data_IF_965763693744
#
_entry.id   IF_965763693744
#
_cell.length_a   1.000
_cell.length_b   1.000
_cell.length_c   1.000
_cell.angle_alpha   90.00
_cell.angle_beta   90.00
_cell.angle_gamma   90.00
#
_symmetry.space_group_name_H-M   'P 1'
#
loop_
_entity.id
_entity.type
_entity.pdbx_description
1 polymer ?
#
# COMPACT_ATOMS: atom_id res chain seq x y z
N UNK A 1 -32.51 -4.36 8.30
CA UNK A 1 -31.38 -4.90 7.14
C UNK A 1 -30.16 -5.36 7.88
N UNK A 2 -30.01 -7.11 7.41
CA UNK A 2 -28.70 -7.29 7.57
C UNK A 2 -27.68 -6.38 7.14
N UNK A 3 -26.34 -5.88 7.70
CA UNK A 3 -25.39 -5.52 6.89
C UNK A 3 -25.19 -6.63 6.34
N UNK A 4 -24.19 -6.06 4.85
CA UNK A 4 -23.86 -7.14 4.18
C UNK A 4 -22.44 -7.90 5.05
N UNK A 5 -22.23 -8.75 4.71
CA UNK A 5 -21.00 -9.28 5.10
C UNK A 5 -19.84 -8.77 4.34
N UNK A 6 -18.91 -8.42 5.07
CA UNK A 6 -17.50 -7.68 4.07
C UNK A 6 -16.84 -8.53 2.72
N UNK A 7 -17.17 -8.21 1.71
CA UNK A 7 -16.75 -8.23 0.72
C UNK A 7 -15.05 -7.86 0.19
N UNK A 8 -14.17 -9.22 1.29
CA UNK A 8 -13.09 -8.87 0.38
C UNK A 8 -12.40 -8.84 -0.70
N UNK A 9 -13.09 -9.46 -1.63
CA UNK A 9 -12.95 -9.77 -3.23
C UNK A 9 -13.21 -8.69 -3.64
N UNK A 10 -14.78 -8.09 -3.54
CA UNK A 10 -15.32 -7.02 -4.00
C UNK A 10 -14.49 -5.62 -3.93
N UNK A 11 -14.03 -5.41 -2.36
CA UNK A 11 -13.08 -4.97 -1.88
C UNK A 11 -11.81 -4.44 -2.77
N UNK A 12 -10.84 -5.98 -3.09
CA UNK A 12 -9.55 -5.90 -4.12
C UNK A 12 -9.80 -5.31 -5.20
N UNK A 13 -11.49 -5.85 -5.58
CA UNK A 13 -11.56 -5.35 -7.13
C UNK A 13 -11.71 -3.90 -7.23
N UNK A 14 -12.11 -3.15 -6.15
CA UNK A 14 -12.02 -1.52 -5.73
C UNK A 14 -10.95 -0.88 -5.79
N UNK A 15 -10.10 -1.43 -5.15
CA UNK A 15 -8.44 -1.11 -4.79
C UNK A 15 -8.00 -1.04 -6.14
N UNK A 16 -7.80 -2.15 -7.43
CA UNK A 16 -7.67 -2.04 -8.44
C UNK A 16 -8.18 -0.64 -9.37
N UNK A 17 -9.30 -0.92 -9.25
CA UNK A 17 -9.92 0.25 -9.80
C UNK A 17 -9.76 1.73 -9.63
N UNK A 18 -9.57 1.80 -8.23
CA UNK A 18 -8.64 3.05 -7.77
C UNK A 18 -7.61 3.19 -8.54
N UNK A 19 -6.52 2.12 -8.38
CA UNK A 19 -5.38 2.19 -8.64
C UNK A 19 -5.34 3.07 -10.09
N UNK A 20 -6.13 2.13 -11.42
CA UNK A 20 -6.33 2.42 -12.51
C UNK A 20 -6.69 4.04 -12.40
N UNK A 21 -7.92 4.46 -11.61
CA UNK A 21 -8.45 5.82 -11.90
C UNK A 21 -7.36 6.57 -11.78
N UNK A 22 -6.20 6.40 -10.65
CA UNK A 22 -5.14 7.63 -10.42
C UNK A 22 -3.89 7.05 -11.24
N UNK A 23 -4.26 6.66 -11.92
CA UNK A 23 -2.75 6.72 -13.20
C UNK A 23 -2.07 5.64 -12.51
N UNK A 24 -2.29 4.74 -12.17
CA UNK A 24 -1.28 3.79 -12.21
C UNK A 24 -2.12 2.54 -13.68
N UNK A 25 -0.75 1.57 -13.67
CA UNK A 25 -1.08 0.25 -14.19
C UNK A 25 -0.93 -1.13 -13.46
N UNK A 26 -2.31 -1.62 -13.61
CA UNK A 26 -2.24 -3.18 -13.06
C UNK A 26 -0.88 -4.19 -13.52
N UNK A 27 0.03 -4.27 -12.55
CA UNK A 27 1.06 -5.39 -13.52
C UNK A 27 0.69 -6.93 -13.04
N UNK A 28 0.43 -7.18 -12.04
CA UNK A 28 0.00 -8.34 -11.88
C UNK A 28 -0.59 -8.52 -10.25
N UNK A 29 -1.22 -9.27 -9.91
CA UNK A 29 -2.22 -9.76 -9.10
C UNK A 29 -1.72 -11.08 -8.24
N UNK A 30 -1.55 -11.47 -6.91
CA UNK A 30 -1.32 -12.72 -6.16
C UNK A 30 -2.22 -12.54 -5.07
N UNK A 31 -3.07 -13.48 -5.14
CA UNK A 31 -3.57 -14.19 -3.99
C UNK A 31 -3.36 -14.84 -3.37
N UNK A 32 -3.00 -15.26 -1.98
CA UNK A 32 -2.06 -16.57 -1.01
C UNK A 32 -3.30 -15.83 0.01
N UNK A 33 -3.44 -17.96 0.57
CA UNK A 33 -4.14 -18.37 1.74
C UNK A 33 -3.49 -18.93 2.53
N UNK A 34 -3.03 -18.92 3.75
CA UNK A 34 -2.20 -19.69 4.63
C UNK A 34 -3.38 -20.95 5.34
N UNK A 35 -2.93 -22.29 4.93
CA UNK A 35 -3.77 -23.43 5.05
C UNK A 35 -4.29 -23.62 6.47
N UNK A 36 -3.23 -23.46 7.74
CA UNK A 36 -3.61 -23.60 8.61
C UNK A 36 -4.35 -22.34 10.25
N UNK A 37 -4.27 -20.80 9.28
CA UNK A 37 -4.89 -19.76 10.08
C UNK A 37 -5.53 -19.31 9.18
N UNK A 38 -6.20 -19.53 7.85
CA UNK A 38 -6.92 -19.18 6.63
C UNK A 38 -6.90 -17.57 6.75
N UNK A 39 -5.30 -16.90 6.96
CA UNK A 39 -4.85 -15.51 6.70
C UNK A 39 -5.11 -15.41 5.21
N UNK A 40 -5.56 -14.55 4.37
CA UNK A 40 -5.40 -14.47 3.14
C UNK A 40 -4.42 -12.81 2.88
N UNK A 41 -3.24 -13.16 2.38
CA UNK A 41 -3.14 -12.10 1.81
C UNK A 41 -3.22 -11.55 0.12
N UNK A 42 -3.59 -10.43 -0.25
CA UNK A 42 -3.91 -9.80 -1.37
C UNK A 42 -2.81 -8.92 -1.91
N UNK A 43 -1.55 -8.88 -2.87
CA UNK A 43 -0.50 -8.41 -3.13
C UNK A 43 -1.05 -8.19 -4.64
N UNK A 44 -0.99 -6.38 -4.84
CA UNK A 44 -0.64 -6.15 -6.39
C UNK A 44 -0.24 -5.13 -6.24
N UNK A 45 0.56 -5.79 -7.97
CA UNK A 45 1.90 -4.77 -8.41
C UNK A 45 1.68 -3.43 -9.62
N UNK A 46 1.67 -2.71 -9.08
CA UNK A 46 1.46 -1.16 -9.61
C UNK A 46 2.63 -0.77 -10.37
N UNK A 47 2.39 0.11 -11.44
CA UNK A 47 3.85 1.54 -11.99
C UNK A 47 2.69 2.38 -12.29
N UNK A 48 3.36 3.52 -12.18
CA UNK A 48 2.62 5.46 -12.72
C UNK A 48 2.50 4.63 -13.90
N UNK A 49 1.30 4.95 -15.01
CA UNK A 49 0.84 4.90 -16.41
C UNK A 49 2.22 5.54 -16.96
N UNK A 50 1.89 6.40 -16.88
CA UNK A 50 3.86 7.65 -17.30
C UNK A 50 4.92 7.20 -17.05
N UNK A 51 4.81 6.08 -16.24
CA UNK A 51 6.40 5.39 -15.90
C UNK A 51 6.56 4.02 -16.03
N UNK A 52 5.95 3.33 -17.13
CA UNK A 52 5.67 2.14 -17.40
C UNK A 52 6.81 1.70 -18.23
N UNK A 53 7.67 0.94 -17.59
CA UNK A 53 8.88 0.40 -18.14
C UNK A 53 10.09 1.55 -17.42
N UNK A 54 9.68 2.29 -16.75
CA UNK A 54 10.20 3.03 -15.21
C UNK A 54 11.00 2.60 -14.17
N UNK A 55 11.67 3.34 -13.43
CA UNK A 55 12.36 2.62 -12.24
C UNK A 55 11.24 2.58 -11.38
N UNK A 56 10.36 2.99 -10.94
CA UNK A 56 10.01 2.61 -10.24
C UNK A 56 8.14 1.80 -10.11
N UNK A 57 8.61 1.26 -9.41
CA UNK A 57 7.39 0.20 -8.88
C UNK A 57 6.83 0.22 -7.73
N UNK A 58 5.71 0.35 -7.43
CA UNK A 58 4.60 -0.11 -6.59
C UNK A 58 3.94 -1.23 -5.99
N UNK A 59 4.39 -1.70 -4.96
CA UNK A 59 3.86 -2.86 -4.09
C UNK A 59 2.72 -2.59 -3.26
N UNK A 60 1.80 -3.20 -3.53
CA UNK A 60 0.59 -3.42 -2.50
C UNK A 60 0.37 -4.57 -1.99
N UNK A 61 0.56 -5.01 -0.68
CA UNK A 61 -0.44 -6.23 0.63
C UNK A 61 -1.48 -5.77 1.08
N UNK A 62 -2.64 -6.41 1.14
CA UNK A 62 -3.92 -6.57 2.17
C UNK A 62 -3.56 -7.69 2.79
N UNK A 63 -3.07 -7.29 3.70
CA UNK A 63 -3.37 -8.87 4.93
C UNK A 63 -5.32 -8.87 5.50
N UNK A 64 -5.47 -10.02 5.49
CA UNK A 64 -7.02 -10.23 5.70
C UNK A 64 -6.58 -11.28 6.65
N UNK A 65 -6.65 -11.02 8.42
CA UNK A 65 -7.61 -11.79 9.12
C UNK A 65 -8.74 -12.28 9.30
N UNK A 66 -9.18 -13.36 9.13
CA UNK A 66 -10.07 -14.19 9.34
C UNK A 66 -11.10 -13.78 10.54
N UNK A 67 -9.98 -13.72 11.70
CA UNK A 67 -10.70 -13.71 13.20
C UNK A 67 -10.92 -11.75 12.55
N UNK A 68 -10.14 -11.24 12.61
CA UNK A 68 -10.64 -9.85 12.58
C UNK A 68 -12.18 -10.02 12.19
N UNK A 69 -11.95 -10.28 10.66
CA UNK A 69 -13.53 -10.42 10.05
C UNK A 69 -14.46 -11.28 11.03
N UNK A 70 -14.85 -12.01 11.41
CA UNK A 70 -15.66 -12.84 12.25
C UNK A 70 -16.00 -11.75 13.57
N UNK A 71 -14.97 -11.29 14.31
CA UNK A 71 -14.99 -10.25 15.48
C UNK A 71 -16.18 -9.12 15.23
N UNK A 72 -15.69 -8.45 13.66
CA UNK A 72 -16.55 -7.44 13.32
C UNK A 72 -17.74 -7.92 12.85
N UNK A 73 -17.91 -9.03 12.22
CA UNK A 73 -19.36 -9.61 12.06
C UNK A 73 -20.45 -9.59 13.33
N UNK A 74 -19.55 -10.52 14.61
CA UNK A 74 -19.88 -10.82 15.67
C UNK A 74 -20.69 -9.28 16.03
N UNK A 75 -19.86 -8.36 16.20
CA UNK A 75 -19.75 -6.80 16.32
C UNK A 75 -21.36 -6.55 16.18
N UNK A 76 -21.15 -6.83 14.65
CA UNK A 76 -22.57 -5.94 13.68
C UNK A 76 -23.51 -6.86 14.13
N UNK A 77 -23.89 -8.09 14.65
CA UNK A 77 -25.01 -8.72 14.45
C UNK A 77 -25.66 -8.68 15.83
N UNK A 78 -24.95 -7.63 16.56
CA UNK A 78 -25.47 -7.56 17.89
C UNK A 78 -26.13 -5.96 18.13
N UNK A 79 -26.02 -5.34 16.70
CA UNK A 79 -26.20 -3.52 16.95
C UNK A 79 -27.37 -3.59 16.32
N UNK A 80 -28.47 -2.36 16.94
CA UNK A 80 -29.90 -1.70 16.45
C UNK A 80 -29.19 -0.92 14.52
N UNK A 81 -30.19 -1.36 14.06
CA UNK A 81 -30.11 -0.36 12.32
C UNK A 81 -29.69 0.98 12.65
N UNK A 82 -29.76 1.72 13.35
CA UNK A 82 -29.47 2.81 13.96
C UNK A 82 -28.00 3.54 14.42
N UNK A 83 -27.54 2.21 14.54
CA UNK A 83 -25.90 2.29 15.35
C UNK A 83 -25.18 2.18 14.39
N UNK A 84 -23.82 3.00 14.29
CA UNK A 84 -22.44 2.89 13.86
C UNK A 84 -21.81 1.45 13.94
N UNK A 85 -21.34 0.22 13.18
CA UNK A 85 -20.22 -0.34 13.63
C UNK A 85 -19.25 0.53 14.00
N UNK A 86 -18.86 -0.29 15.04
CA UNK A 86 -17.65 0.23 16.15
C UNK A 86 -16.20 0.19 15.08
N UNK A 87 -15.24 1.05 15.01
CA UNK A 87 -14.04 1.54 14.18
C UNK A 87 -12.66 0.94 15.13
N UNK A 88 -13.18 -0.32 15.96
CA UNK A 88 -12.13 -0.75 16.45
C UNK A 88 -11.12 -1.89 15.70
N UNK A 89 -11.99 -2.57 14.09
CA UNK A 89 -11.58 -3.31 13.27
C UNK A 89 -11.04 -2.83 12.30
N UNK A 90 -9.75 -3.24 11.29
CA UNK A 90 -9.20 -3.02 10.41
C UNK A 90 -8.36 -3.67 9.56
N UNK A 91 -8.07 -3.36 8.75
CA UNK A 91 -6.71 -4.66 7.91
C UNK A 91 -5.94 -3.64 7.76
N UNK A 92 -4.50 -3.93 7.60
CA UNK A 92 -3.75 -3.53 7.36
C UNK A 92 -3.23 -3.65 5.68
N UNK A 93 -2.99 -2.36 5.40
CA UNK A 93 -2.43 -2.23 3.90
C UNK A 93 -1.41 -1.67 3.78
N UNK A 94 -0.71 -2.04 3.35
CA UNK A 94 1.33 -1.65 3.31
C UNK A 94 1.15 -1.34 1.58
N UNK A 95 1.97 -0.15 1.42
CA UNK A 95 2.28 0.17 0.08
C UNK A 95 3.94 0.28 0.52
N UNK A 96 4.50 -0.58 -0.54
CA UNK A 96 6.27 -0.68 -0.78
C UNK A 96 6.66 -0.04 -1.88
N UNK A 97 7.36 1.36 -2.29
CA UNK A 97 7.75 1.55 -3.54
C UNK A 97 8.82 1.10 -3.43
N UNK A 98 9.63 0.44 -4.53
CA UNK A 98 11.19 0.31 -5.10
C UNK A 98 11.40 1.01 -6.20
N UNK A 99 12.65 1.12 -6.07
CA UNK A 99 14.05 1.95 -7.41
C UNK A 99 14.77 0.59 -7.25
N UNK A 100 15.17 0.73 -8.60
CA UNK A 100 16.73 0.14 -9.07
C UNK A 100 17.40 0.16 -8.45
N UNK A 101 18.64 -0.72 -7.99
CA UNK A 101 19.76 -0.66 -7.20
C UNK A 101 20.62 0.66 -8.22
N UNK A 102 21.06 1.19 -7.51
CA UNK A 102 22.27 2.28 -7.87
C UNK A 102 23.42 2.58 -6.96
N UNK A 103 24.57 2.92 -7.62
CA UNK A 103 25.74 3.52 -6.48
C UNK A 103 26.01 3.89 -5.97
N UNK A 104 25.04 4.89 -6.12
CA UNK A 104 25.35 6.13 -5.34
C UNK A 104 23.45 6.75 -4.90
N UNK A 105 22.94 6.94 -3.77
CA UNK A 105 21.63 6.59 -3.23
C UNK A 105 21.45 8.34 -2.88
N UNK A 106 20.03 8.56 -2.70
CA UNK A 106 20.03 10.30 -2.22
C UNK A 106 20.43 10.28 -0.61
N UNK A 107 20.71 11.19 -0.05
CA UNK A 107 20.51 11.43 1.52
C UNK A 107 18.98 11.03 2.08
N UNK A 108 19.37 9.89 3.02
CA UNK A 108 17.94 9.37 3.29
C UNK A 108 17.34 10.38 4.38
N UNK A 109 17.95 10.98 4.84
CA UNK A 109 16.94 12.26 5.71
C UNK A 109 16.67 13.23 4.97
N UNK A 110 17.06 13.60 3.61
CA UNK A 110 16.38 14.28 3.13
C UNK A 110 15.31 13.64 2.37
N UNK A 111 15.53 12.60 2.05
CA UNK A 111 14.35 12.08 0.91
C UNK A 111 13.17 12.11 1.97
N UNK A 112 13.60 11.43 3.43
CA UNK A 112 12.09 11.52 4.15
C UNK A 112 11.66 13.00 4.46
N UNK A 113 12.10 13.72 4.81
CA UNK A 113 11.82 15.18 4.86
C UNK A 113 11.26 15.46 3.56
N UNK A 114 11.48 15.50 2.65
CA UNK A 114 10.90 16.15 1.19
C UNK A 114 9.40 14.72 1.06
N UNK A 115 9.47 13.63 1.15
CA UNK A 115 8.06 12.65 1.43
C UNK A 115 7.52 13.28 2.57
N UNK A 116 8.07 13.24 3.46
CA UNK A 116 6.74 13.62 5.14
C UNK A 116 5.59 14.68 4.12
N UNK A 117 5.77 15.65 3.67
CA UNK A 117 4.63 16.51 3.16
C UNK A 117 3.49 15.89 2.43
N UNK A 118 3.87 14.60 1.92
CA UNK A 118 3.25 14.08 0.65
C UNK A 118 1.99 12.69 1.95
N UNK A 119 3.03 12.42 2.93
CA UNK A 119 2.45 11.09 3.51
C UNK A 119 1.54 11.82 4.31
N UNK A 120 1.92 12.87 4.80
CA UNK A 120 0.99 13.39 6.14
C UNK A 120 0.83 12.53 7.57
N UNK A 121 0.34 12.64 8.43
CA UNK A 121 -0.43 12.19 9.62
C UNK A 121 -0.87 10.62 9.36
N UNK A 122 -1.67 10.86 8.06
CA UNK A 122 -2.37 9.42 7.76
C UNK A 122 -2.01 8.20 7.12
N UNK A 123 -0.83 8.86 6.31
CA UNK A 123 0.10 7.67 5.43
C UNK A 123 1.39 8.41 5.88
N UNK A 124 2.06 8.30 6.68
CA UNK A 124 3.91 8.58 7.25
C UNK A 124 4.37 7.31 6.72
N UNK A 125 5.83 8.04 5.78
CA UNK A 125 6.35 7.44 4.71
C UNK A 125 7.77 6.97 5.53
N UNK A 126 8.03 5.42 5.69
CA UNK A 126 9.31 5.37 6.28
C UNK A 126 10.39 4.79 5.08
N UNK A 127 11.50 5.43 5.17
CA UNK A 127 12.53 5.36 3.98
C UNK A 127 13.76 4.79 4.70
N UNK A 128 13.72 3.46 3.82
CA UNK A 128 15.02 2.43 4.05
C UNK A 128 16.28 2.38 2.98
N UNK A 129 17.29 1.85 3.21
CA UNK A 129 17.85 1.75 2.28
C UNK A 129 19.11 0.35 2.39
N UNK A 130 19.25 -0.47 1.38
CA UNK A 130 20.30 -1.25 1.54
C UNK A 130 21.30 -1.46 0.56
N UNK A 131 22.51 -1.92 1.61
CA UNK A 131 23.94 -1.52 0.69
C UNK A 131 23.68 -3.35 0.79
N UNK A 132 24.57 -3.28 -0.85
CA UNK A 132 24.88 -4.56 -1.00
C UNK A 132 26.25 -4.54 -1.57
N UNK A 133 27.12 -5.52 -0.92
CA UNK A 133 28.61 -5.75 -2.25
C UNK A 133 28.49 -7.23 -2.59
N UNK A 134 28.58 -7.35 -3.73
CA UNK A 134 28.95 -8.94 -4.31
C UNK A 134 30.19 -9.34 -4.11
N UNK A 135 31.55 -8.17 -4.12
CA UNK A 135 32.51 -8.95 -3.85
C UNK A 135 33.12 -7.52 -3.02
N UNK A 136 34.24 -7.40 -1.99
CA UNK A 136 35.06 -6.76 -1.66
C UNK A 136 35.44 -6.23 -2.45
N UNK A 137 35.88 -5.94 -3.67
CA UNK A 137 36.55 -5.43 -4.83
C UNK A 137 35.88 -4.59 -5.92
N UNK A 138 33.92 -4.71 -6.02
CA UNK A 138 33.14 -3.77 -6.43
C UNK A 138 32.74 -2.86 -5.16
N UNK A 139 31.86 -2.38 -6.46
CA UNK A 139 31.25 -1.11 -5.85
C UNK A 139 30.54 -1.36 -5.25
N UNK A 140 29.79 -0.82 -3.84
CA UNK A 140 28.39 -1.15 -2.85
C UNK A 140 26.84 -0.75 -4.25
N UNK A 141 26.32 -2.05 -4.23
CA UNK A 141 24.58 -1.40 -4.69
C UNK A 141 24.21 -0.89 -3.59
N UNK A 142 23.36 0.35 -3.79
CA UNK A 142 22.00 0.76 -2.68
C UNK A 142 21.05 0.45 -2.98
N UNK A 143 19.67 -0.08 -2.59
CA UNK A 143 18.66 -0.60 -3.07
C UNK A 143 17.86 0.96 -2.11
N UNK A 144 16.99 1.20 -2.11
CA UNK A 144 16.08 2.49 -1.57
C UNK A 144 14.49 1.41 -1.29
N UNK A 145 14.31 1.71 -0.38
CA UNK A 145 12.59 1.03 0.03
C UNK A 145 11.87 2.39 0.61
N UNK A 146 10.86 2.54 0.09
CA UNK A 146 9.57 3.78 0.48
C UNK A 146 8.81 3.02 1.34
N UNK A 147 8.05 2.57 2.31
CA UNK A 147 6.72 1.90 3.12
C UNK A 147 5.84 2.77 3.59
N UNK A 148 4.39 3.04 2.86
CA UNK A 148 3.57 3.74 3.66
C UNK A 148 2.74 1.80 4.41
N UNK A 149 2.16 2.52 5.08
CA UNK A 149 1.04 1.33 5.96
C UNK A 149 -0.36 2.36 6.37
N UNK A 150 -1.62 1.60 5.98
CA UNK A 150 -2.64 2.37 6.28
C UNK A 150 -3.49 0.95 6.65
N UNK A 151 -4.35 1.48 7.74
CA UNK A 151 -5.55 1.00 8.29
C UNK A 151 -6.55 0.82 7.81
N UNK A 152 -7.33 0.03 7.33
CA UNK A 152 -8.84 0.42 6.47
C UNK A 152 -9.41 -0.14 7.51
N UNK A 153 -10.30 0.50 8.03
CA UNK A 153 -11.69 1.16 8.61
C UNK A 153 -12.93 -0.31 7.76
N UNK A 154 -13.33 -1.43 8.70
CA UNK A 154 -13.72 -2.26 7.92
C UNK A 154 -15.06 -1.65 8.32
N UNK A 155 -15.49 -0.66 9.44
CA UNK A 155 -16.64 -0.14 9.21
C UNK A 155 -16.55 1.23 8.24
N UNK A 156 -16.10 2.10 8.10
CA UNK A 156 -16.13 2.39 6.52
C UNK A 156 -16.19 1.65 5.71
N UNK A 157 -15.84 0.77 5.00
CA UNK A 157 -16.07 -0.07 4.13
C UNK A 157 -17.31 -0.61 4.19
N UNK A 158 -18.08 -1.17 5.39
CA UNK A 158 -19.12 -1.79 5.37
C UNK A 158 -20.01 -0.49 5.73
N UNK A 159 -20.26 1.07 5.52
CA UNK A 159 -20.92 2.00 5.06
C UNK A 159 -20.80 2.55 3.94
N UNK A 160 -20.00 1.75 2.90
CA UNK A 160 -19.86 2.20 1.61
C UNK A 160 -19.24 3.50 1.48
N UNK A 161 -18.43 3.51 2.58
CA UNK A 161 -17.32 5.14 2.47
C UNK A 161 -16.10 4.56 1.55
N UNK A 162 -15.25 5.48 1.37
CA UNK A 162 -14.34 5.20 0.10
C UNK A 162 -12.98 5.52 1.18
N UNK A 163 -11.98 4.53 1.75
CA UNK A 163 -11.23 4.54 2.29
C UNK A 163 -10.07 5.11 1.05
N UNK A 164 -10.08 4.41 0.15
CA UNK A 164 -8.97 4.01 -1.01
C UNK A 164 -8.52 5.15 -1.70
N UNK A 165 -9.57 6.28 -2.23
CA UNK A 165 -9.24 7.44 -3.18
C UNK A 165 -7.86 8.18 -2.36
N UNK A 166 -7.85 8.46 -1.51
CA UNK A 166 -6.91 9.51 -0.63
C UNK A 166 -5.84 9.07 -0.43
N UNK A 167 -5.92 7.02 -0.23
CA UNK A 167 -4.71 6.44 -0.26
C UNK A 167 -4.10 6.05 -1.51
N UNK A 168 -4.87 6.30 -3.00
CA UNK A 168 -3.96 6.25 -4.15
C UNK A 168 -3.88 7.67 -4.67
N UNK A 169 -4.38 8.84 -4.30
CA UNK A 169 -4.32 10.01 -4.39
C UNK A 169 -2.57 10.67 -4.26
N UNK A 170 -2.20 10.09 -2.85
CA UNK A 170 -0.73 9.84 -1.84
C UNK A 170 -0.15 9.25 -2.91
N UNK A 171 -0.49 7.62 -3.03
CA UNK A 171 0.63 7.13 -3.91
C UNK A 171 1.08 7.28 -4.95
N UNK A 172 0.24 8.20 -5.96
CA UNK A 172 0.48 8.41 -6.90
C UNK A 172 1.13 9.76 -7.31
N UNK A 173 1.35 10.84 -5.88
CA UNK A 173 1.86 11.81 -5.28
C UNK A 173 3.57 11.34 -4.96
N UNK A 174 3.47 10.29 -4.28
CA UNK A 174 5.20 9.92 -4.18
C UNK A 174 5.43 9.52 -4.91
N UNK A 175 5.03 8.51 -6.41
CA UNK A 175 5.52 8.02 -7.34
C UNK A 175 5.71 8.99 -8.54
N UNK A 176 5.27 10.28 -8.61
CA UNK A 176 5.53 11.18 -9.13
C UNK A 176 6.86 11.88 -8.79
N UNK A 177 6.93 12.06 -7.71
CA UNK A 177 7.86 12.78 -6.48
C UNK A 177 9.45 11.64 -7.20
N UNK A 178 9.00 10.26 -6.69
CA UNK A 178 10.32 9.29 -6.93
C UNK A 178 10.83 9.36 -8.50
N UNK A 179 9.59 9.82 -9.22
CA UNK A 179 9.41 9.45 -10.98
C UNK A 179 10.66 10.69 -11.31
N UNK A 180 10.83 12.16 -11.22
CA UNK A 180 11.28 12.98 -11.11
C UNK A 180 12.61 13.19 -10.69
N UNK A 181 12.87 12.73 -9.04
CA UNK A 181 14.17 12.52 -8.83
C UNK A 181 14.89 11.08 -9.40
N UNK A 182 14.33 10.22 -9.63
CA UNK A 182 14.86 8.84 -9.97
C UNK A 182 16.37 9.01 -11.14
N UNK A 183 16.06 10.38 -12.38
CA UNK A 183 17.02 10.70 -13.00
C UNK A 183 18.19 10.73 -12.30
N UNK A 184 18.30 11.85 -11.21
CA UNK A 184 19.53 12.84 -10.74
C UNK A 184 20.41 10.92 -9.52
N UNK A 185 20.05 10.23 -9.75
CA UNK A 185 20.33 9.16 -8.71
C UNK A 185 20.75 7.92 -9.38
N UNK A 186 20.13 7.76 -10.76
CA UNK A 186 20.32 7.07 -11.69
C UNK A 186 21.39 7.06 -12.77
N UNK A 187 21.53 8.11 -12.68
CA UNK A 187 22.75 9.22 -14.24
C UNK A 187 23.96 9.00 -13.14
#
# INVERSE_FOLDING_TARGET
MAMAAIDVAGFVADLKDHAVTHGFHVHDERHFVETYSLRQAWEVDLHPEDGCGGPVDLHIELDVDPRTLLAFEDAVLGLPDEVDPPDDFHFPLVLTWTLPPMPHGPDLLRLAIDLAPIGGMEMPLEVTATDSFASPTESSERRISIVARRAISLSQVSRGEDPLCDVFERGRTVSDFLLQSADSWLG
#
